data_IF_410385311859
#
_entry.id   IF_410385311859
#
_cell.length_a   1.000
_cell.length_b   1.000
_cell.length_c   1.000
_cell.angle_alpha   90.00
_cell.angle_beta   90.00
_cell.angle_gamma   90.00
#
_symmetry.space_group_name_H-M   'P 1'
#
loop_
_entity.id
_entity.type
_entity.pdbx_description
1 polymer ?
#
# COMPACT_ATOMS: atom_id res chain seq x y z
N UNK A 1 -57.80 19.32 -132.02
CA UNK A 1 -56.48 19.35 -131.33
C UNK A 1 -56.16 20.84 -130.57
N UNK A 2 -57.45 20.93 -129.47
CA UNK A 2 -56.92 22.00 -128.60
C UNK A 2 -57.50 22.05 -127.52
N UNK A 3 -58.12 20.66 -126.90
CA UNK A 3 -59.15 20.22 -125.50
C UNK A 3 -57.90 19.79 -124.51
N UNK A 4 -56.47 19.61 -124.74
CA UNK A 4 -55.92 19.21 -123.79
C UNK A 4 -55.13 20.38 -123.03
N UNK A 5 -54.88 21.20 -123.39
CA UNK A 5 -53.88 22.00 -122.89
C UNK A 5 -54.42 22.80 -121.19
N UNK A 6 -55.66 22.75 -121.05
CA UNK A 6 -55.90 23.06 -119.55
C UNK A 6 -55.73 22.32 -118.69
N UNK A 7 -56.39 21.05 -119.29
CA UNK A 7 -55.77 19.13 -117.89
C UNK A 7 -54.12 19.94 -117.72
N UNK A 8 -53.75 20.15 -119.30
CA UNK A 8 -51.99 20.08 -118.39
C UNK A 8 -51.31 21.13 -117.83
N UNK A 9 -51.83 22.53 -117.41
CA UNK A 9 -51.63 23.52 -116.74
C UNK A 9 -52.04 23.47 -115.71
N UNK A 10 -53.18 22.44 -115.09
CA UNK A 10 -53.97 22.16 -113.82
C UNK A 10 -52.86 20.74 -113.52
N UNK A 11 -52.53 20.31 -113.94
CA UNK A 11 -51.44 18.92 -113.63
C UNK A 11 -50.09 19.42 -113.41
N UNK A 12 -49.48 20.62 -114.01
CA UNK A 12 -48.54 21.86 -113.51
C UNK A 12 -48.40 22.08 -112.07
N UNK A 13 -49.53 22.92 -111.86
CA UNK A 13 -50.20 23.64 -110.84
C UNK A 13 -50.49 22.74 -109.42
N UNK A 14 -51.01 21.41 -109.77
CA UNK A 14 -51.03 20.53 -108.93
C UNK A 14 -49.77 19.64 -108.69
N UNK A 15 -49.01 19.53 -109.74
CA UNK A 15 -47.34 18.73 -108.89
C UNK A 15 -46.85 20.19 -108.30
N UNK A 16 -46.87 21.56 -108.53
CA UNK A 16 -45.94 22.20 -108.02
C UNK A 16 -46.75 22.31 -106.62
N UNK A 17 -47.72 23.06 -106.23
CA UNK A 17 -48.32 23.02 -104.79
C UNK A 17 -48.14 21.22 -104.21
N UNK A 18 -48.16 20.49 -104.78
CA UNK A 18 -47.17 18.85 -104.33
C UNK A 18 -46.06 19.04 -104.07
N UNK A 19 -45.07 19.43 -104.80
CA UNK A 19 -43.60 19.62 -104.12
C UNK A 19 -43.77 21.09 -102.94
N UNK A 20 -44.24 21.95 -103.34
CA UNK A 20 -44.35 23.12 -101.95
C UNK A 20 -44.87 22.25 -100.63
N UNK A 21 -46.07 21.93 -100.71
CA UNK A 21 -46.37 20.71 -99.60
C UNK A 21 -45.74 19.85 -99.31
N UNK A 22 -44.82 19.17 -99.98
CA UNK A 22 -43.92 18.21 -99.46
C UNK A 22 -42.80 18.70 -98.98
N UNK A 23 -42.06 19.86 -99.44
CA UNK A 23 -41.23 20.64 -99.62
C UNK A 23 -41.65 21.03 -96.96
N UNK A 24 -42.57 21.86 -97.60
CA UNK A 24 -42.93 22.24 -95.90
C UNK A 24 -43.32 21.41 -94.88
N UNK A 25 -44.20 19.98 -95.06
CA UNK A 25 -44.10 18.83 -94.34
C UNK A 25 -42.80 18.49 -93.95
N UNK A 26 -41.86 18.48 -94.97
CA UNK A 26 -39.88 17.89 -94.80
C UNK A 26 -39.47 18.90 -94.02
N UNK A 27 -39.60 19.49 -94.30
CA UNK A 27 -38.73 20.85 -93.46
C UNK A 27 -39.74 21.12 -92.35
N UNK A 28 -40.10 21.47 -91.79
CA UNK A 28 -41.36 20.85 -90.37
C UNK A 28 -41.06 19.40 -89.16
N UNK A 29 -40.96 18.90 -90.23
CA UNK A 29 -40.15 17.17 -89.85
C UNK A 29 -38.88 17.57 -89.53
N UNK A 30 -37.81 17.75 -90.40
CA UNK A 30 -36.99 18.04 -90.05
C UNK A 30 -36.12 19.41 -89.03
N UNK A 31 -36.81 19.89 -89.27
CA UNK A 31 -36.72 21.19 -87.53
C UNK A 31 -37.49 20.39 -86.74
N UNK A 32 -38.51 19.61 -86.14
CA UNK A 32 -38.72 18.81 -85.31
C UNK A 32 -37.68 17.86 -84.88
N UNK A 33 -37.04 17.10 -85.88
CA UNK A 33 -36.35 15.86 -85.53
C UNK A 33 -35.12 17.49 -84.96
N UNK A 34 -34.53 18.11 -85.34
CA UNK A 34 -33.17 18.88 -85.08
C UNK A 34 -33.28 19.17 -83.70
N UNK A 35 -34.39 19.97 -83.38
CA UNK A 35 -35.16 20.44 -82.36
C UNK A 35 -34.64 18.80 -80.86
N UNK A 36 -35.60 17.84 -81.44
CA UNK A 36 -35.30 16.97 -80.44
C UNK A 36 -33.86 16.67 -80.08
N UNK A 37 -33.02 16.56 -81.21
CA UNK A 37 -31.73 16.22 -80.63
C UNK A 37 -30.72 17.39 -80.67
N UNK A 38 -31.45 18.40 -80.86
CA UNK A 38 -30.87 19.63 -79.94
C UNK A 38 -30.97 19.41 -78.12
N UNK A 39 -32.40 19.29 -77.70
CA UNK A 39 -32.84 18.95 -76.50
C UNK A 39 -32.43 17.50 -75.91
N UNK A 40 -31.73 16.76 -76.81
CA UNK A 40 -31.00 15.43 -76.45
C UNK A 40 -29.55 15.67 -75.73
N UNK A 41 -29.36 16.66 -76.79
CA UNK A 41 -27.94 17.07 -76.78
C UNK A 41 -27.62 18.17 -75.85
N UNK A 42 -28.31 18.82 -75.37
CA UNK A 42 -28.23 19.36 -74.10
C UNK A 42 -28.53 18.46 -73.01
N UNK A 43 -29.68 17.96 -72.58
CA UNK A 43 -29.30 17.08 -71.85
C UNK A 43 -28.70 16.18 -71.26
N UNK A 44 -28.01 15.48 -72.37
CA UNK A 44 -26.88 14.55 -72.38
C UNK A 44 -25.67 15.17 -71.97
N UNK A 45 -25.29 16.84 -72.12
CA UNK A 45 -24.33 17.61 -71.74
C UNK A 45 -24.73 17.83 -70.37
N UNK A 46 -25.76 18.27 -69.68
CA UNK A 46 -26.52 18.05 -68.57
C UNK A 46 -25.75 17.35 -68.03
N UNK A 47 -25.98 15.90 -68.18
CA UNK A 47 -26.00 15.14 -67.35
C UNK A 47 -24.25 14.59 -66.84
N UNK A 48 -23.42 14.99 -68.49
CA UNK A 48 -22.13 14.92 -68.16
C UNK A 48 -21.48 15.92 -67.30
N UNK A 49 -22.06 16.90 -67.24
CA UNK A 49 -21.28 18.10 -65.98
C UNK A 49 -21.72 18.01 -64.62
N UNK A 50 -22.83 17.37 -64.77
CA UNK A 50 -23.48 16.43 -63.25
C UNK A 50 -22.19 15.78 -62.97
N UNK A 51 -22.19 14.51 -63.92
CA UNK A 51 -21.36 13.63 -63.54
C UNK A 51 -20.14 13.91 -63.15
N UNK A 52 -19.22 15.00 -64.16
CA UNK A 52 -18.09 15.90 -63.67
C UNK A 52 -17.78 16.16 -62.71
N UNK A 53 -19.15 17.25 -61.73
CA UNK A 53 -19.06 17.73 -60.59
C UNK A 53 -18.96 17.11 -59.50
N UNK A 54 -19.85 15.76 -59.71
CA UNK A 54 -19.82 14.59 -58.45
C UNK A 54 -18.29 14.22 -58.74
N UNK A 55 -17.55 13.46 -60.06
CA UNK A 55 -16.38 12.88 -60.21
C UNK A 55 -15.46 14.18 -59.37
N UNK A 56 -15.56 15.24 -59.23
CA UNK A 56 -14.63 16.26 -58.52
C UNK A 56 -15.04 16.32 -56.98
N UNK A 57 -15.88 16.07 -56.65
CA UNK A 57 -16.71 15.93 -55.23
C UNK A 57 -15.76 14.60 -54.19
N UNK A 58 -16.23 13.47 -54.97
CA UNK A 58 -15.50 12.18 -54.69
C UNK A 58 -14.06 12.35 -55.03
N UNK A 59 -13.29 12.69 -55.35
CA UNK A 59 -12.09 12.68 -55.74
C UNK A 59 -11.48 13.58 -54.57
N UNK A 60 -11.84 14.55 -54.15
CA UNK A 60 -11.74 15.56 -52.81
C UNK A 60 -12.21 14.94 -51.46
N UNK A 61 -13.15 14.45 -51.94
CA UNK A 61 -13.63 13.58 -50.45
C UNK A 61 -12.61 12.20 -50.17
N UNK A 62 -11.80 11.96 -51.03
CA UNK A 62 -11.48 10.70 -51.11
C UNK A 62 -10.00 11.00 -50.84
N UNK A 63 -9.42 12.61 -51.24
CA UNK A 63 -8.51 12.82 -51.04
C UNK A 63 -7.83 13.45 -49.10
N UNK A 64 -9.25 14.05 -49.00
CA UNK A 64 -9.05 14.31 -47.42
C UNK A 64 -9.08 13.07 -46.28
N UNK A 65 -9.83 11.62 -47.26
CA UNK A 65 -9.88 10.55 -46.62
C UNK A 65 -8.57 9.99 -46.38
N UNK A 66 -7.80 10.12 -47.48
CA UNK A 66 -6.09 9.63 -47.56
C UNK A 66 -5.28 10.44 -46.62
N UNK A 67 -5.50 11.49 -46.74
CA UNK A 67 -4.92 13.09 -45.84
C UNK A 67 -5.22 12.11 -44.16
N UNK A 68 -6.54 12.11 -43.84
CA UNK A 68 -6.52 11.61 -42.26
C UNK A 68 -6.22 9.99 -42.02
N UNK A 69 -6.14 9.40 -43.05
CA UNK A 69 -5.26 7.90 -43.00
C UNK A 69 -3.95 7.98 -42.80
N UNK A 70 -3.71 8.63 -43.53
CA UNK A 70 -2.16 9.31 -43.24
C UNK A 70 -1.41 9.83 -42.15
N UNK A 71 -2.47 10.59 -41.57
CA UNK A 71 -2.25 11.41 -40.39
C UNK A 71 -2.40 10.38 -39.27
N UNK A 72 -3.17 9.55 -38.99
CA UNK A 72 -3.58 8.51 -38.30
C UNK A 72 -2.35 7.45 -37.73
N UNK A 73 -1.91 6.73 -39.17
CA UNK A 73 -1.00 5.99 -39.48
C UNK A 73 0.56 6.73 -38.57
N UNK A 74 1.02 7.71 -39.05
CA UNK A 74 1.89 8.66 -38.03
C UNK A 74 1.84 8.82 -36.70
N UNK A 75 0.71 8.82 -36.42
CA UNK A 75 0.16 8.85 -34.75
C UNK A 75 0.48 7.72 -34.19
N UNK A 76 0.16 6.61 -35.24
CA UNK A 76 0.28 5.14 -34.65
C UNK A 76 1.74 4.76 -34.65
N UNK A 77 2.51 5.54 -35.58
CA UNK A 77 3.62 4.82 -35.97
C UNK A 77 4.61 5.50 -34.44
N UNK A 78 3.95 6.59 -33.79
CA UNK A 78 4.92 7.94 -33.27
C UNK A 78 4.38 6.93 -31.88
N UNK A 79 3.45 6.71 -31.41
CA UNK A 79 2.67 6.17 -30.17
C UNK A 79 3.80 4.34 -29.99
N UNK A 80 3.72 4.02 -31.37
CA UNK A 80 4.35 2.65 -31.28
C UNK A 80 5.76 2.99 -31.32
N UNK A 81 6.28 3.64 -31.66
CA UNK A 81 8.01 4.20 -31.35
C UNK A 81 8.01 4.77 -29.92
N UNK A 82 7.11 5.51 -29.33
CA UNK A 82 7.54 5.84 -27.68
C UNK A 82 7.01 4.46 -26.97
N UNK A 83 6.24 3.69 -27.10
CA UNK A 83 5.90 2.54 -26.12
C UNK A 83 7.22 1.69 -26.46
N UNK A 84 7.68 1.41 -27.92
CA UNK A 84 9.17 0.89 -27.91
C UNK A 84 10.15 1.09 -26.83
N UNK A 85 10.44 1.83 -26.77
CA UNK A 85 11.22 2.40 -26.17
C UNK A 85 10.95 2.56 -24.79
N UNK A 86 9.48 2.82 -23.87
CA UNK A 86 9.63 2.84 -22.60
C UNK A 86 9.66 1.02 -22.38
N UNK A 87 9.24 0.19 -22.92
CA UNK A 87 9.23 -1.01 -22.95
C UNK A 87 10.82 -1.03 -22.73
N UNK A 88 11.49 -0.74 -23.60
CA UNK A 88 13.33 -1.43 -23.14
C UNK A 88 13.31 -0.27 -22.49
N UNK A 89 13.08 0.54 -21.86
CA UNK A 89 13.33 1.58 -20.30
C UNK A 89 13.13 -0.12 -19.13
N UNK A 90 12.20 -0.12 -19.20
CA UNK A 90 11.50 -1.08 -18.31
C UNK A 90 11.57 -2.30 -18.45
N UNK A 91 12.70 -3.15 -19.66
CA UNK A 91 13.11 -4.16 -19.11
C UNK A 91 14.62 -3.67 -18.83
N UNK A 92 15.30 -2.76 -19.22
CA UNK A 92 17.04 -2.16 -18.63
C UNK A 92 16.75 -2.05 -16.79
N UNK A 93 15.80 -1.61 -16.64
CA UNK A 93 15.36 -1.34 -14.93
C UNK A 93 14.92 -3.05 -14.28
N UNK A 94 14.08 -3.82 -15.11
CA UNK A 94 14.06 -4.83 -14.70
C UNK A 94 15.40 -5.68 -14.28
N UNK A 95 16.13 -6.06 -15.50
CA UNK A 95 17.70 -6.30 -15.35
C UNK A 95 18.47 -5.72 -14.14
N UNK A 96 18.35 -4.77 -14.44
CA UNK A 96 19.00 -3.93 -13.62
C UNK A 96 18.84 -4.26 -11.54
N UNK A 97 17.61 -4.51 -11.69
CA UNK A 97 16.75 -4.84 -10.42
C UNK A 97 17.18 -6.16 -9.69
N UNK A 98 17.03 -7.14 -11.30
CA UNK A 98 17.34 -8.40 -10.80
C UNK A 98 18.75 -8.65 -10.42
N UNK A 99 19.54 -8.35 -11.41
CA UNK A 99 21.07 -8.01 -10.78
C UNK A 99 21.44 -7.82 -9.20
N UNK A 100 20.59 -6.23 -9.19
CA UNK A 100 20.91 -5.93 -8.06
C UNK A 100 20.39 -6.85 -6.54
N UNK A 101 19.30 -7.31 -7.04
CA UNK A 101 19.03 -8.79 -5.90
C UNK A 101 19.61 -9.92 -6.19
N UNK A 102 19.99 -10.05 -6.72
CA UNK A 102 21.33 -11.63 -6.99
C UNK A 102 22.09 -11.14 -6.22
N UNK A 103 22.99 -10.10 -6.17
CA UNK A 103 24.30 -9.87 -5.72
C UNK A 103 24.32 -9.38 -4.52
N UNK A 104 22.94 -8.77 -3.50
CA UNK A 104 22.96 -8.47 -2.08
C UNK A 104 22.39 -9.91 -1.25
N UNK A 105 21.62 -11.04 -2.38
CA UNK A 105 21.63 -12.10 -1.85
C UNK A 105 22.83 -13.15 -1.77
N UNK A 106 23.79 -12.69 -2.92
CA UNK A 106 25.20 -13.53 -2.75
C UNK A 106 26.14 -13.10 -1.60
N UNK A 107 26.07 -11.03 -1.24
CA UNK A 107 26.12 -10.90 -0.13
C UNK A 107 26.16 -11.33 1.23
N UNK A 108 24.92 -11.82 1.43
CA UNK A 108 24.46 -12.40 2.53
C UNK A 108 24.88 -12.94 2.68
N UNK A 109 24.86 -13.88 1.84
CA UNK A 109 25.50 -15.49 1.83
C UNK A 109 27.07 -15.46 2.28
N UNK A 110 28.13 -14.35 1.16
CA UNK A 110 29.13 -14.44 1.97
C UNK A 110 29.42 -13.59 3.88
N UNK A 111 28.60 -12.70 3.64
CA UNK A 111 28.74 -12.45 5.22
C UNK A 111 28.75 -13.58 6.20
N UNK A 112 27.31 -14.40 6.28
CA UNK A 112 27.02 -15.74 6.80
C UNK A 112 27.80 -16.70 7.10
N UNK A 113 28.78 -16.76 5.80
CA UNK A 113 29.74 -17.80 5.98
C UNK A 113 31.13 -17.20 6.60
N UNK A 114 31.37 -15.98 6.46
CA UNK A 114 32.75 -15.38 7.28
C UNK A 114 32.24 -15.04 8.54
N UNK A 115 31.05 -14.90 8.93
CA UNK A 115 30.43 -14.62 10.63
C UNK A 115 30.85 -16.55 11.04
N UNK A 116 30.65 -17.28 10.25
CA UNK A 116 30.58 -19.06 10.91
C UNK A 116 32.09 -19.30 10.88
N UNK A 117 32.90 -18.73 9.89
CA UNK A 117 34.08 -18.90 10.02
C UNK A 117 35.35 -18.47 11.40
N UNK A 118 34.95 -17.03 11.14
CA UNK A 118 34.93 -15.90 12.45
C UNK A 118 34.89 -16.03 13.62
N UNK A 119 33.38 -16.62 13.83
CA UNK A 119 33.04 -17.29 15.23
C UNK A 119 33.76 -18.54 15.42
N UNK A 120 34.02 -19.71 14.35
CA UNK A 120 35.16 -20.64 14.65
C UNK A 120 36.40 -20.64 14.95
N UNK A 121 37.20 -19.98 14.00
CA UNK A 121 38.29 -19.46 14.47
C UNK A 121 38.14 -18.63 15.94
N UNK A 122 37.30 -17.92 16.13
CA UNK A 122 37.50 -17.27 18.10
C UNK A 122 37.01 -18.15 18.87
N UNK A 123 36.56 -19.08 19.25
CA UNK A 123 35.88 -20.31 19.28
C UNK A 123 37.51 -21.31 19.72
N UNK A 124 37.52 -21.45 18.64
CA UNK A 124 39.12 -22.14 18.92
C UNK A 124 40.27 -21.52 19.21
N UNK A 125 40.59 -20.35 19.06
CA UNK A 125 41.26 -19.17 19.83
C UNK A 125 41.13 -19.22 20.84
N UNK A 126 40.08 -18.49 21.56
CA UNK A 126 39.47 -19.07 22.67
C UNK A 126 39.52 -20.30 23.56
N UNK A 127 39.47 -20.97 23.33
CA UNK A 127 39.98 -22.41 23.52
C UNK A 127 41.34 -23.17 23.71
N UNK A 128 42.02 -22.89 22.46
CA UNK A 128 43.51 -22.67 22.73
C UNK A 128 44.43 -21.90 23.47
N UNK A 129 43.91 -20.21 23.47
CA UNK A 129 44.87 -19.65 24.34
C UNK A 129 45.06 -19.86 25.52
N UNK A 130 43.43 -20.77 26.34
CA UNK A 130 43.10 -21.26 27.66
C UNK A 130 43.85 -22.66 28.15
N UNK A 131 43.95 -23.62 27.34
CA UNK A 131 43.60 -24.74 27.13
C UNK A 131 45.15 -25.58 28.06
N UNK A 132 46.04 -25.05 27.41
CA UNK A 132 47.66 -25.44 28.20
C UNK A 132 47.89 -25.15 29.58
N UNK A 133 47.35 -24.73 30.27
CA UNK A 133 47.40 -24.50 31.58
C UNK A 133 45.99 -24.72 32.71
N UNK A 134 44.94 -25.72 32.74
CA UNK A 134 44.02 -25.40 33.21
C UNK A 134 43.62 -26.93 33.45
N UNK A 135 43.93 -27.82 34.12
CA UNK A 135 43.61 -29.31 33.94
C UNK A 135 42.71 -29.62 35.19
N UNK A 136 41.47 -30.46 34.70
CA UNK A 136 40.17 -30.83 35.57
C UNK A 136 39.40 -30.67 36.57
N UNK A 137 39.50 -30.17 37.31
CA UNK A 137 39.00 -29.23 38.54
C UNK A 137 37.71 -27.95 38.06
N UNK A 138 37.84 -27.37 36.92
CA UNK A 138 37.39 -26.49 36.33
C UNK A 138 36.55 -27.25 35.37
N UNK A 139 35.91 -28.27 34.94
CA UNK A 139 35.79 -28.92 34.19
C UNK A 139 33.81 -28.89 34.27
N UNK A 140 33.99 -29.64 35.68
CA UNK A 140 32.03 -29.00 36.05
C UNK A 140 32.20 -27.32 36.54
N UNK A 141 32.62 -26.68 36.92
CA UNK A 141 32.59 -25.43 37.09
C UNK A 141 32.45 -24.96 35.58
N UNK A 142 33.19 -25.19 34.63
CA UNK A 142 32.59 -24.45 33.38
C UNK A 142 31.62 -25.40 32.99
N UNK A 143 31.04 -26.58 33.12
CA UNK A 143 29.84 -27.60 32.99
C UNK A 143 28.72 -26.22 33.49
N UNK A 144 28.76 -25.66 34.56
CA UNK A 144 27.85 -24.63 35.15
C UNK A 144 27.35 -23.56 35.00
N UNK A 145 28.61 -22.80 33.52
CA UNK A 145 29.23 -21.21 33.57
C UNK A 145 28.38 -21.53 31.64
N UNK A 146 29.05 -22.87 31.22
CA UNK A 146 28.63 -22.66 29.94
C UNK A 146 26.80 -23.38 29.26
N UNK A 147 26.50 -24.10 30.52
CA UNK A 147 25.41 -24.66 30.26
C UNK A 147 23.77 -23.96 30.19
N UNK A 148 24.11 -22.56 30.90
CA UNK A 148 23.56 -21.35 30.68
C UNK A 148 23.73 -21.13 29.29
N UNK A 149 25.06 -20.78 28.74
CA UNK A 149 24.97 -19.86 27.53
C UNK A 149 24.78 -21.28 26.55
N UNK A 150 24.45 -22.52 26.51
CA UNK A 150 24.52 -23.53 25.78
C UNK A 150 22.39 -23.35 25.74
N UNK A 151 21.84 -23.21 26.70
CA UNK A 151 20.44 -23.20 26.87
C UNK A 151 19.92 -21.80 26.30
N UNK A 152 20.67 -20.85 26.58
CA UNK A 152 20.43 -19.59 26.18
C UNK A 152 20.34 -19.51 24.35
N UNK A 153 21.62 -20.17 23.49
CA UNK A 153 21.81 -20.34 22.24
C UNK A 153 20.80 -21.54 21.53
N UNK A 154 20.03 -22.23 22.55
CA UNK A 154 19.37 -23.57 21.91
C UNK A 154 17.26 -22.03 22.20
N UNK A 155 17.61 -21.62 23.25
CA UNK A 155 16.33 -20.84 22.85
C UNK A 155 16.45 -19.55 22.19
N UNK A 156 17.53 -18.92 21.84
CA UNK A 156 17.81 -18.21 20.74
C UNK A 156 17.64 -18.93 19.03
N UNK A 157 17.86 -20.19 18.87
CA UNK A 157 17.70 -20.68 17.80
C UNK A 157 16.43 -21.17 18.03
N UNK A 158 15.87 -21.73 18.70
CA UNK A 158 14.07 -21.48 19.01
C UNK A 158 13.97 -20.35 18.51
N UNK A 159 13.62 -19.64 19.19
CA UNK A 159 13.20 -18.13 19.36
C UNK A 159 13.26 -17.65 17.86
N UNK A 160 14.67 -17.89 16.92
CA UNK A 160 14.56 -17.53 15.70
C UNK A 160 13.72 -18.48 14.75
N UNK A 161 13.60 -19.43 14.67
CA UNK A 161 12.54 -20.67 14.20
C UNK A 161 11.02 -20.42 14.30
N UNK A 162 11.06 -20.11 15.86
CA UNK A 162 9.67 -19.57 15.74
C UNK A 162 9.33 -18.14 15.34
N UNK A 163 10.22 -17.69 15.08
CA UNK A 163 9.74 -16.12 14.29
C UNK A 163 10.33 -16.54 12.81
N UNK A 164 10.33 -16.90 12.30
CA UNK A 164 10.41 -17.92 10.84
C UNK A 164 9.28 -18.08 10.29
N UNK A 165 9.03 -19.18 11.72
CA UNK A 165 8.00 -20.03 11.60
C UNK A 165 6.04 -18.82 11.55
N UNK A 166 6.49 -17.90 12.37
CA UNK A 166 5.64 -16.53 12.68
C UNK A 166 5.53 -15.97 11.45
N UNK A 167 6.46 -15.45 10.64
CA UNK A 167 7.05 -15.05 9.96
C UNK A 167 6.05 -15.56 8.64
N UNK A 168 6.30 -16.98 8.61
CA UNK A 168 5.55 -17.09 7.24
C UNK A 168 4.60 -17.46 7.20
N UNK A 169 3.86 -18.06 8.56
CA UNK A 169 2.57 -17.81 8.83
C UNK A 169 1.32 -16.56 8.94
N UNK A 170 2.02 -15.04 9.33
CA UNK A 170 1.87 -13.95 9.26
C UNK A 170 1.75 -13.69 7.22
N UNK A 171 2.54 -14.09 6.78
CA UNK A 171 2.87 -14.18 4.95
C UNK A 171 1.90 -15.06 4.35
N UNK A 172 1.81 -16.23 5.05
CA UNK A 172 0.78 -17.13 4.61
C UNK A 172 -0.77 -16.13 5.02
N UNK A 173 -1.44 -15.66 5.97
CA UNK A 173 -2.39 -15.54 6.83
C UNK A 173 -2.74 -14.08 5.95
N UNK A 174 -1.81 -13.07 5.72
CA UNK A 174 -1.70 -11.71 4.78
C UNK A 174 -2.19 -12.47 2.83
N UNK A 175 -2.08 -13.53 2.73
CA UNK A 175 -1.89 -14.06 1.50
C UNK A 175 -3.38 -14.22 1.18
N UNK A 176 -3.75 -15.36 2.41
CA UNK A 176 -5.31 -15.25 2.65
C UNK A 176 -6.30 -14.47 2.85
N UNK A 177 -6.03 -13.69 3.18
CA UNK A 177 -6.61 -11.88 3.24
C UNK A 177 -6.86 -11.65 1.88
N UNK A 178 -5.69 -11.28 1.63
CA UNK A 178 -5.52 -10.66 0.21
C UNK A 178 -6.48 -11.54 -1.14
N UNK A 179 -6.42 -12.95 -1.16
CA UNK A 179 -7.61 -13.70 -1.33
C UNK A 179 -8.50 -13.52 -0.88
N UNK A 180 -9.20 -13.20 0.14
CA UNK A 180 -10.83 -12.65 0.74
C UNK A 180 -11.05 -11.97 0.27
N UNK A 181 -9.26 -11.02 0.18
CA UNK A 181 -10.61 -9.59 -0.22
C UNK A 181 -11.04 -9.67 -1.68
N UNK A 182 -9.98 -10.45 -2.53
CA UNK A 182 -10.21 -10.44 -3.96
C UNK A 182 -11.89 -11.52 -3.85
N UNK A 183 -12.09 -11.98 -3.60
CA UNK A 183 -13.43 -13.24 -3.59
C UNK A 183 -14.30 -11.99 -3.38
N UNK A 184 -13.87 -11.37 -1.52
CA UNK A 184 -14.87 -10.62 -1.71
C UNK A 184 -15.66 -9.42 -2.26
N UNK A 185 -14.38 -8.97 -3.24
CA UNK A 185 -14.74 -7.51 -3.73
C UNK A 185 -15.44 -8.61 -5.49
N UNK A 186 -15.01 -9.56 -5.44
CA UNK A 186 -15.84 -10.01 -6.65
C UNK A 186 -17.60 -10.54 -6.30
N UNK A 187 -17.61 -10.75 -5.07
CA UNK A 187 -19.31 -10.84 -4.65
C UNK A 187 -19.79 -9.62 -4.76
N UNK A 188 -19.27 -8.41 -3.36
CA UNK A 188 -19.54 -7.41 -3.50
C UNK A 188 -20.06 -6.81 -4.61
N UNK A 189 -18.80 -6.50 -5.78
CA UNK A 189 -19.50 -6.05 -7.18
C UNK A 189 -20.61 -6.71 -7.75
N UNK A 190 -20.67 -8.23 -7.60
CA UNK A 190 -21.78 -8.61 -8.03
C UNK A 190 -23.23 -8.55 -7.19
N UNK A 191 -22.98 -8.71 -6.15
CA UNK A 191 -24.26 -8.04 -5.16
C UNK A 191 -24.87 -6.53 -5.69
N UNK A 192 -23.55 -5.83 -5.88
CA UNK A 192 -23.71 -4.31 -6.56
C UNK A 192 -24.60 -4.23 -7.53
N UNK A 193 -24.23 -4.51 -8.28
CA UNK A 193 -24.99 -4.94 -9.86
C UNK A 193 -25.97 -5.21 -9.56
N UNK A 194 -26.62 -6.10 -8.90
CA UNK A 194 -27.63 -6.63 -8.44
C UNK A 194 -28.75 -5.78 -8.15
N UNK A 195 -27.92 -5.02 -6.91
CA UNK A 195 -28.88 -4.38 -5.70
C UNK A 195 -29.50 -2.93 -6.92
N UNK A 196 -28.32 -2.85 -7.58
CA UNK A 196 -28.10 -1.24 -8.80
C UNK A 196 -29.45 -1.31 -9.54
N UNK A 197 -29.51 -2.31 -9.73
CA UNK A 197 -30.98 -2.97 -10.79
C UNK A 197 -32.26 -3.48 -9.86
N UNK A 198 -31.87 -3.50 -8.44
CA UNK A 198 -33.32 -3.70 -7.82
C UNK A 198 -33.72 -2.59 -6.85
N UNK A 199 -32.83 -1.27 -6.82
CA UNK A 199 -33.02 0.12 -6.27
C UNK A 199 -33.25 1.40 -7.05
N UNK A 200 -33.77 0.50 -8.18
CA UNK A 200 -34.41 1.51 -9.09
C UNK A 200 -35.01 2.89 -8.84
N UNK A 201 -34.54 4.33 -8.87
CA UNK A 201 -35.17 5.22 -8.42
C UNK A 201 -35.27 5.47 -7.24
N UNK A 202 -34.85 4.85 -5.93
CA UNK A 202 -34.48 5.46 -4.48
C UNK A 202 -33.39 6.35 -4.05
N UNK A 203 -33.12 7.34 -4.36
CA UNK A 203 -32.15 7.95 -4.07
C UNK A 203 -31.87 8.25 -2.49
N UNK A 204 -32.89 8.00 -1.75
CA UNK A 204 -32.38 7.87 -0.11
C UNK A 204 -31.80 6.76 0.18
N UNK A 205 -32.19 5.24 -0.31
CA UNK A 205 -32.40 4.01 -0.21
C UNK A 205 -30.96 3.64 -0.90
N UNK A 206 -30.02 4.40 -2.14
CA UNK A 206 -29.14 4.53 -2.37
C UNK A 206 -27.92 4.85 -1.58
N UNK A 207 -28.31 6.15 -1.12
CA UNK A 207 -27.31 6.30 -0.35
C UNK A 207 -27.29 6.26 1.25
N UNK A 208 -28.09 4.94 2.06
CA UNK A 208 -28.56 4.72 2.76
C UNK A 208 -27.57 3.22 2.44
N UNK A 209 -27.30 2.73 1.14
CA UNK A 209 -26.23 1.44 1.09
C UNK A 209 -25.04 1.77 0.99
N UNK A 210 -24.47 3.82 0.35
CA UNK A 210 -23.23 3.26 0.26
C UNK A 210 -22.62 3.75 1.93
N UNK A 211 -23.47 4.32 2.97
CA UNK A 211 -23.31 4.54 4.22
C UNK A 211 -23.06 2.95 5.19
N UNK A 212 -23.71 2.12 4.41
CA UNK A 212 -23.94 0.56 4.67
C UNK A 212 -22.37 -0.48 4.68
N UNK A 213 -22.06 0.59 3.34
CA UNK A 213 -20.96 -0.34 2.79
C UNK A 213 -19.44 0.18 3.29
N UNK A 214 -19.87 1.74 3.23
CA UNK A 214 -18.34 2.45 4.14
C UNK A 214 -18.25 1.64 5.73
N UNK A 215 -19.00 1.35 6.43
CA UNK A 215 -19.18 1.00 7.87
C UNK A 215 -18.44 -0.14 7.67
N UNK A 216 -19.12 -1.26 6.71
CA UNK A 216 -18.18 -2.42 6.30
C UNK A 216 -17.37 -3.00 6.24
N UNK A 217 -16.58 -1.97 5.80
CA UNK A 217 -15.28 -1.59 4.72
C UNK A 217 -14.26 -1.22 6.29
N UNK A 218 -14.85 -0.13 6.67
CA UNK A 218 -14.22 0.12 8.64
C UNK A 218 -14.30 -1.26 9.13
N UNK A 219 -15.65 -1.56 9.68
CA UNK A 219 -15.61 -2.76 10.32
C UNK A 219 -14.47 -4.28 10.12
N UNK A 220 -13.78 -4.17 8.40
CA UNK A 220 -13.22 -4.93 7.79
C UNK A 220 -11.37 -4.85 7.77
N UNK A 221 -11.67 -3.63 8.33
CA UNK A 221 -10.04 -2.55 7.87
C UNK A 221 -8.87 -3.14 9.12
N UNK A 222 -9.49 -3.43 10.32
CA UNK A 222 -8.68 -3.84 11.65
C UNK A 222 -8.94 -2.42 12.55
N UNK A 223 -9.37 -1.26 12.07
CA UNK A 223 -9.65 -0.34 12.74
C UNK A 223 -10.82 -0.46 13.88
N UNK A 224 -10.66 0.35 15.20
CA UNK A 224 -11.08 0.05 16.00
C UNK A 224 -11.98 1.39 16.41
N UNK A 225 -13.27 1.09 16.52
CA UNK A 225 -14.68 2.09 16.58
C UNK A 225 -14.65 3.21 17.99
N UNK A 226 -14.02 4.70 17.81
CA UNK A 226 -14.08 5.02 19.11
C UNK A 226 -12.80 5.17 19.30
N UNK A 227 -11.77 4.54 19.00
CA UNK A 227 -9.99 5.25 18.62
C UNK A 227 -9.84 5.21 17.44
N UNK A 228 -9.82 4.73 16.66
CA UNK A 228 -9.54 5.14 15.25
C UNK A 228 -9.77 5.31 14.17
N UNK A 229 -11.11 5.23 14.13
CA UNK A 229 -12.73 6.08 13.36
C UNK A 229 -13.45 6.00 14.41
N UNK A 230 -13.95 7.54 13.81
CA UNK A 230 -15.66 7.90 14.29
C UNK A 230 -16.70 8.11 13.24
N UNK A 231 -17.77 7.73 13.55
CA UNK A 231 -18.95 7.86 12.80
C UNK A 231 -19.92 9.25 13.20
N UNK A 232 -20.21 9.86 12.04
CA UNK A 232 -21.37 11.07 12.22
C UNK A 232 -20.83 11.81 13.24
N UNK A 233 -19.88 12.27 13.49
CA UNK A 233 -19.30 14.16 14.70
C UNK A 233 -20.49 14.89 14.04
N UNK A 234 -21.28 15.68 14.44
CA UNK A 234 -21.25 17.14 14.36
C UNK A 234 -20.43 18.16 14.65
N UNK A 235 -19.96 18.76 13.82
CA UNK A 235 -18.77 19.82 14.19
C UNK A 235 -19.62 21.20 13.89
N UNK A 236 -19.28 22.36 14.79
CA UNK A 236 -20.02 23.32 14.56
C UNK A 236 -18.94 24.24 14.23
N UNK A 237 -18.79 25.00 12.85
CA UNK A 237 -17.90 25.88 12.86
C UNK A 237 -17.64 27.36 13.51
N UNK A 238 -16.94 27.86 13.16
CA UNK A 238 -16.68 29.11 13.91
C UNK A 238 -17.86 30.23 13.96
N UNK A 239 -18.56 29.59 12.52
CA UNK A 239 -19.56 30.66 11.57
C UNK A 239 -20.82 30.19 11.97
N UNK A 240 -20.83 28.97 13.14
CA UNK A 240 -22.03 28.44 13.42
C UNK A 240 -22.82 27.52 13.07
N UNK A 241 -22.28 26.83 11.12
CA UNK A 241 -22.66 26.52 10.42
C UNK A 241 -22.24 24.93 10.59
N UNK A 242 -23.24 23.80 11.13
CA UNK A 242 -22.87 22.56 11.15
C UNK A 242 -22.73 21.74 10.01
N UNK A 243 -21.17 21.17 10.26
CA UNK A 243 -20.89 20.06 8.83
C UNK A 243 -20.80 18.79 9.18
N UNK A 244 -21.33 18.36 8.97
CA UNK A 244 -21.14 16.60 9.06
C UNK A 244 -20.46 15.61 8.38
N UNK A 245 -19.27 15.01 8.23
CA UNK A 245 -18.40 14.74 8.06
C UNK A 245 -18.94 13.15 8.13
N UNK A 246 -19.16 12.06 7.07
CA UNK A 246 -19.75 10.74 7.52
C UNK A 246 -18.84 10.04 8.18
N UNK A 247 -17.71 10.15 8.08
CA UNK A 247 -16.44 9.35 8.81
C UNK A 247 -15.29 9.68 9.13
N UNK A 248 -14.92 10.00 10.13
CA UNK A 248 -13.37 10.61 10.88
C UNK A 248 -12.73 9.71 11.11
N UNK A 249 -11.20 9.27 10.27
CA UNK A 249 -10.13 8.41 10.95
C UNK A 249 -9.02 9.23 11.24
N UNK A 250 -8.56 8.56 13.02
CA UNK A 250 -6.95 9.05 13.13
C UNK A 250 -6.19 8.06 12.98
N UNK A 251 -4.79 8.98 12.52
CA UNK A 251 -3.46 8.46 11.85
C UNK A 251 -2.88 8.22 13.21
N UNK A 252 -1.98 7.89 13.30
CA UNK A 252 -0.63 7.79 13.96
C UNK A 252 -0.17 9.11 13.97
N UNK A 253 0.20 9.62 15.00
CA UNK A 253 0.68 11.30 14.91
C UNK A 253 -0.29 12.48 15.41
N UNK A 254 -1.65 12.16 15.69
CA UNK A 254 -2.61 12.84 15.97
C UNK A 254 -3.33 13.44 14.58
N UNK A 255 -3.19 13.15 13.49
CA UNK A 255 -3.16 13.95 12.29
C UNK A 255 -4.82 12.57 11.67
N UNK A 256 -5.30 13.86 11.35
CA UNK A 256 -6.89 12.77 10.59
C UNK A 256 -7.29 12.80 9.27
N UNK A 257 -8.03 11.61 8.99
CA UNK A 257 -8.28 11.76 7.45
C UNK A 257 -9.93 12.02 7.31
N UNK A 258 -10.82 12.60 6.32
CA UNK A 258 -12.20 12.28 6.41
C UNK A 258 -12.47 11.80 5.51
N UNK A 259 -13.47 11.23 5.78
CA UNK A 259 -14.53 10.23 4.25
C UNK A 259 -15.23 10.70 4.34
N UNK A 260 -15.92 11.14 3.03
CA UNK A 260 -17.33 11.41 2.60
C UNK A 260 -17.83 10.37 1.34
N UNK A 261 -19.37 10.24 1.41
CA UNK A 261 -19.48 8.87 1.11
C UNK A 261 -20.49 9.91 0.11
N UNK A 262 -21.23 11.00 -0.20
CA UNK A 262 -22.44 11.35 -0.76
C UNK A 262 -22.18 11.27 -2.47
N UNK A 263 -21.72 10.66 -2.75
CA UNK A 263 -21.78 10.96 -4.20
C UNK A 263 -23.09 10.19 -4.94
N UNK A 264 -23.73 10.95 -5.86
CA UNK A 264 -25.11 10.58 -6.84
C UNK A 264 -24.64 9.46 -7.70
N UNK A 265 -25.27 8.62 -7.49
CA UNK A 265 -24.68 7.42 -8.02
C UNK A 265 -26.46 7.30 -9.35
N UNK A 266 -27.36 8.41 -9.24
CA UNK A 266 -28.67 8.26 -10.34
C UNK A 266 -28.27 8.45 -11.51
N UNK A 267 -27.69 8.71 -12.05
CA UNK A 267 -27.32 8.50 -13.52
C UNK A 267 -26.47 7.33 -13.72
N UNK A 268 -25.26 7.12 -13.22
CA UNK A 268 -25.05 5.47 -13.49
C UNK A 268 -26.25 4.36 -13.82
N UNK A 269 -27.06 4.70 -12.46
CA UNK A 269 -27.89 4.01 -12.68
C UNK A 269 -29.05 3.66 -13.77
N UNK A 270 -29.27 4.84 -14.18
CA UNK A 270 -30.25 5.19 -15.56
C UNK A 270 -29.01 4.55 -17.07
N UNK A 271 -27.91 4.73 -16.73
CA UNK A 271 -26.83 4.39 -17.48
C UNK A 271 -26.98 2.88 -18.03
N UNK A 272 -27.20 2.42 -16.50
CA UNK A 272 -26.84 0.46 -16.70
C UNK A 272 -28.02 -0.04 -17.22
N UNK A 273 -29.41 0.45 -16.75
CA UNK A 273 -31.09 0.35 -17.24
C UNK A 273 -31.05 0.79 -18.80
N UNK A 274 -30.47 1.77 -19.34
CA UNK A 274 -30.49 2.06 -20.85
C UNK A 274 -30.40 1.50 -21.52
N UNK A 275 -31.01 0.82 -22.89
CA UNK A 275 -30.95 0.34 -23.75
C UNK A 275 -30.21 1.20 -25.19
N UNK A 276 -30.47 2.02 -25.48
CA UNK A 276 -30.64 3.06 -26.59
C UNK A 276 -29.10 3.62 -26.16
N UNK A 277 -27.83 3.09 -27.16
CA UNK A 277 -26.35 3.89 -27.24
C UNK A 277 -26.67 5.44 -27.48
N UNK A 278 -27.81 6.25 -27.90
CA UNK A 278 -27.34 7.75 -27.75
C UNK A 278 -27.67 8.20 -26.38
N UNK A 279 -28.70 7.80 -25.81
CA UNK A 279 -29.29 8.06 -24.59
C UNK A 279 -28.01 7.57 -23.40
N UNK A 280 -28.03 6.50 -23.71
CA UNK A 280 -26.38 5.64 -22.63
C UNK A 280 -25.36 6.91 -22.75
N UNK A 281 -25.17 7.29 -24.01
CA UNK A 281 -23.74 8.51 -23.82
C UNK A 281 -23.98 9.53 -23.10
N UNK A 282 -25.17 10.08 -23.37
CA UNK A 282 -26.17 11.21 -22.38
C UNK A 282 -25.86 11.02 -20.84
N UNK A 283 -26.35 9.47 -20.50
CA UNK A 283 -26.18 9.34 -19.03
C UNK A 283 -24.83 9.14 -18.32
N UNK A 284 -23.84 8.81 -19.27
CA UNK A 284 -22.52 8.23 -18.86
C UNK A 284 -22.06 9.74 -18.57
N UNK A 285 -22.13 10.88 -19.39
CA UNK A 285 -21.08 12.33 -19.71
C UNK A 285 -22.11 13.14 -18.19
N UNK A 286 -23.60 12.73 -17.48
CA UNK A 286 -24.22 13.62 -16.51
C UNK A 286 -23.49 12.65 -15.45
N UNK A 287 -23.14 11.38 -15.06
CA UNK A 287 -22.48 10.66 -14.19
C UNK A 287 -20.95 11.06 -14.05
N UNK A 288 -20.11 11.25 -14.94
CA UNK A 288 -19.07 12.29 -14.98
C UNK A 288 -18.61 13.54 -14.50
N UNK A 289 -20.11 14.01 -14.54
CA UNK A 289 -19.87 15.49 -14.25
C UNK A 289 -20.71 15.57 -12.78
N UNK A 290 -21.36 14.08 -12.38
CA UNK A 290 -22.23 14.28 -11.08
C UNK A 290 -20.87 14.27 -10.21
N UNK A 291 -19.82 13.33 -10.59
CA UNK A 291 -19.02 13.39 -9.83
C UNK A 291 -17.61 14.17 -10.05
N UNK A 292 -17.54 15.26 -11.40
CA UNK A 292 -16.84 16.49 -11.32
C UNK A 292 -16.97 17.28 -10.18
N UNK A 293 -18.59 17.65 -10.09
CA UNK A 293 -19.40 18.63 -9.37
C UNK A 293 -19.09 18.16 -7.80
N UNK A 294 -19.01 17.14 -7.73
CA UNK A 294 -19.21 16.83 -6.01
C UNK A 294 -17.47 16.97 -5.42
N UNK A 295 -16.26 16.16 -6.27
CA UNK A 295 -15.34 16.96 -6.44
C UNK A 295 -14.72 18.90 -6.04
N UNK A 296 -15.84 19.27 -6.71
CA UNK A 296 -16.02 20.92 -6.40
C UNK A 296 -16.23 21.06 -5.35
N UNK A 297 -17.35 20.31 -5.04
CA UNK A 297 -17.98 20.66 -3.67
C UNK A 297 -17.52 20.34 -2.48
N UNK A 298 -16.49 19.43 -2.10
CA UNK A 298 -15.76 19.19 -1.29
C UNK A 298 -14.47 19.72 -1.45
N UNK A 299 -13.83 20.05 -2.18
CA UNK A 299 -12.78 20.97 -2.41
C UNK A 299 -12.93 22.70 -2.12
N UNK A 300 -14.27 22.84 -1.90
CA UNK A 300 -14.86 24.02 -1.20
C UNK A 300 -15.04 23.94 -0.28
N UNK A 301 -15.40 23.16 0.79
CA UNK A 301 -15.42 22.63 2.22
C UNK A 301 -14.07 22.84 2.36
N UNK A 302 -13.70 23.91 3.69
CA UNK A 302 -12.65 24.07 4.01
C UNK A 302 -12.86 22.90 5.71
N UNK A 303 -12.45 22.54 5.18
CA UNK A 303 -12.16 21.19 6.74
C UNK A 303 -11.20 21.31 7.36
N UNK A 304 -10.16 21.81 6.54
CA UNK A 304 -9.27 22.64 7.29
C UNK A 304 -9.26 23.52 8.32
N UNK A 305 -10.53 24.33 8.57
CA UNK A 305 -10.85 25.49 9.16
C UNK A 305 -11.22 24.99 10.40
N UNK A 306 -12.31 23.78 10.28
CA UNK A 306 -13.45 23.42 10.84
C UNK A 306 -12.49 22.56 12.21
N UNK A 307 -11.54 21.90 11.98
CA UNK A 307 -10.61 21.33 13.70
C UNK A 307 -9.93 22.00 14.25
N UNK A 308 -9.46 23.58 13.95
CA UNK A 308 -8.43 23.78 14.95
C UNK A 308 -7.35 22.62 15.10
N UNK A 309 -7.22 21.92 14.04
CA UNK A 309 -6.03 20.67 14.54
C UNK A 309 -5.32 20.05 12.84
N UNK A 310 -3.85 20.26 13.46
CA UNK A 310 -2.68 20.15 11.96
C UNK A 310 -3.52 19.55 11.00
N UNK A 311 -3.80 20.42 9.75
CA UNK A 311 -4.76 19.84 8.74
C UNK A 311 -4.88 18.63 7.92
N UNK A 312 -5.83 18.32 7.98
CA UNK A 312 -5.86 16.53 6.66
C UNK A 312 -4.99 16.95 5.48
N UNK A 313 -4.43 16.30 5.19
CA UNK A 313 -3.46 16.15 4.56
C UNK A 313 -4.11 15.79 2.67
N UNK A 314 -4.93 14.96 3.13
CA UNK A 314 -6.28 14.83 1.82
C UNK A 314 -7.49 14.32 2.79
N UNK A 315 -8.35 14.50 1.60
CA UNK A 315 -10.10 13.82 1.84
C UNK A 315 -10.53 12.76 0.93
N UNK A 316 -11.17 11.81 1.65
CA UNK A 316 -11.64 10.25 0.75
C UNK A 316 -12.82 10.74 0.28
N UNK A 317 -12.69 10.52 -1.39
CA UNK A 317 -13.94 10.85 -1.82
C UNK A 317 -14.64 9.42 -1.84
N UNK A 318 -15.64 8.88 -1.33
CA UNK A 318 -16.09 7.42 -1.38
C UNK A 318 -16.98 7.34 -2.40
N UNK A 319 -16.62 6.26 -3.31
CA UNK A 319 -17.80 5.53 -4.45
C UNK A 319 -18.25 3.90 -4.32
N UNK A 320 -19.15 3.91 -3.46
CA UNK A 320 -19.54 2.45 -3.15
C UNK A 320 -19.41 1.21 -4.32
N UNK A 321 -19.78 2.33 -5.67
CA UNK A 321 -19.88 1.22 -6.52
C UNK A 321 -18.51 1.09 -7.62
N UNK A 322 -17.79 -0.20 -7.54
CA UNK A 322 -16.59 0.36 -8.75
C UNK A 322 -16.56 0.23 -10.01
N UNK A 323 -17.22 -0.81 -10.19
CA UNK A 323 -17.52 -0.01 -11.38
C UNK A 323 -18.12 1.23 -12.07
N UNK A 324 -18.71 1.84 -11.67
CA UNK A 324 -19.17 3.35 -11.58
C UNK A 324 -18.55 4.50 -11.48
N UNK A 325 -17.45 3.71 -10.73
CA UNK A 325 -15.71 4.99 -10.98
C UNK A 325 -15.36 4.35 -12.27
N UNK A 326 -14.82 3.34 -12.50
CA UNK A 326 -13.90 2.58 -13.58
C UNK A 326 -14.90 3.19 -14.87
N UNK A 327 -15.74 3.28 -15.05
CA UNK A 327 -16.40 3.88 -15.93
C UNK A 327 -16.24 5.19 -16.65
N UNK A 328 -16.38 6.43 -14.93
CA UNK A 328 -16.24 7.79 -14.64
C UNK A 328 -14.87 7.76 -15.67
N UNK A 329 -13.62 7.36 -14.67
CA UNK A 329 -11.87 7.36 -15.33
C UNK A 329 -12.15 7.04 -16.78
N UNK A 330 -12.40 5.88 -16.88
CA UNK A 330 -12.61 5.64 -18.92
C UNK A 330 -12.94 6.92 -19.81
N UNK A 331 -14.14 7.33 -19.31
CA UNK A 331 -14.53 8.70 -20.08
C UNK A 331 -13.89 10.28 -19.58
N UNK A 332 -13.10 10.02 -18.83
CA UNK A 332 -12.27 11.55 -18.08
C UNK A 332 -11.07 10.61 -17.71
N UNK A 333 -10.20 10.40 -18.11
CA UNK A 333 -8.51 10.07 -17.46
C UNK A 333 -8.22 11.89 -16.67
N UNK A 334 -8.52 12.87 -17.08
CA UNK A 334 -8.21 13.63 -16.15
C UNK A 334 -8.85 14.01 -15.04
N UNK A 335 -9.83 12.93 -14.52
CA UNK A 335 -11.01 12.97 -13.54
C UNK A 335 -9.78 12.71 -11.93
N UNK A 336 -9.08 11.73 -11.86
CA UNK A 336 -8.86 11.93 -10.66
C UNK A 336 -7.53 12.90 -10.76
N UNK A 337 -6.76 13.40 -11.26
CA UNK A 337 -5.42 14.43 -11.44
C UNK A 337 -6.37 15.44 -10.58
N UNK A 338 -7.69 15.97 -11.22
CA UNK A 338 -7.55 17.35 -10.93
C UNK A 338 -8.49 17.45 -9.55
N UNK A 339 -8.96 16.05 -8.88
CA UNK A 339 -9.54 15.46 -7.77
C UNK A 339 -8.17 15.72 -7.01
N UNK A 340 -7.03 14.89 -7.03
CA UNK A 340 -5.85 15.12 -6.57
C UNK A 340 -5.51 16.78 -6.00
N UNK A 341 -5.35 17.18 -7.30
CA UNK A 341 -5.01 18.78 -7.01
C UNK A 341 -5.64 19.79 -6.05
N UNK A 342 -6.84 19.40 -6.02
CA UNK A 342 -7.79 19.28 -4.76
C UNK A 342 -7.70 18.64 -3.27
N UNK A 343 -6.33 18.00 -3.12
CA UNK A 343 -6.35 17.36 -2.33
C UNK A 343 -7.25 16.64 -1.71
N UNK A 344 -8.39 15.96 -3.06
CA UNK A 344 -9.00 14.47 -2.99
C UNK A 344 -8.61 13.60 -3.39
N UNK A 345 -9.05 12.60 -2.57
CA UNK A 345 -8.52 11.29 -3.24
C UNK A 345 -9.94 10.21 -3.07
N UNK A 346 -10.14 9.92 -4.60
CA UNK A 346 -11.23 9.09 -5.16
C UNK A 346 -11.15 7.78 -4.82
N UNK A 347 -11.75 7.25 -3.91
CA UNK A 347 -11.57 5.39 -3.13
C UNK A 347 -12.85 4.66 -3.79
N UNK A 348 -12.64 3.36 -3.38
CA UNK A 348 -13.50 2.40 -3.94
C UNK A 348 -13.35 1.70 -2.80
N UNK A 349 -14.53 0.82 -2.40
CA UNK A 349 -14.33 0.07 -1.42
C UNK A 349 -12.99 -1.16 -0.70
N UNK A 350 -12.27 -0.96 -1.82
CA UNK A 350 -11.26 -1.97 -2.47
C UNK A 350 -10.23 -1.30 -1.98
N UNK A 351 -9.98 0.08 -2.22
CA UNK A 351 -8.84 1.17 -2.45
C UNK A 351 -9.20 1.71 -0.97
N UNK A 352 -10.58 2.22 -0.43
CA UNK A 352 -10.77 2.46 0.96
C UNK A 352 -10.10 0.92 1.89
N UNK A 353 -10.30 -0.22 1.63
CA UNK A 353 -9.91 -1.71 2.10
C UNK A 353 -8.09 -1.67 2.21
N UNK A 354 -7.94 -1.29 1.29
CA UNK A 354 -6.18 -1.30 1.54
C UNK A 354 -5.53 -0.25 2.26
N UNK A 355 -6.11 1.29 1.90
CA UNK A 355 -5.58 2.32 2.64
C UNK A 355 -5.90 2.32 3.91
N UNK A 356 -6.53 1.75 4.78
CA UNK A 356 -7.29 1.64 6.05
C UNK A 356 -6.30 0.57 6.66
N UNK A 357 -6.31 -0.83 6.08
CA UNK A 357 -4.78 -1.41 6.17
C UNK A 357 -3.46 -0.79 6.46
N UNK A 358 -3.44 -0.27 5.05
CA UNK A 358 -1.94 0.73 5.52
C UNK A 358 -2.27 1.31 7.15
N UNK A 359 -3.33 2.12 7.07
CA UNK A 359 -3.09 3.02 8.63
C UNK A 359 -3.18 1.96 10.19
N UNK A 360 -3.80 0.58 9.84
CA UNK A 360 -3.40 -0.04 10.78
C UNK A 360 -2.40 -0.50 11.02
N UNK A 361 -1.73 -1.06 10.57
CA UNK A 361 -0.15 -1.12 9.83
C UNK A 361 0.74 -0.28 10.45
N UNK A 362 0.66 1.41 10.57
CA UNK A 362 1.16 2.31 10.74
C UNK A 362 0.73 2.33 12.54
N UNK A 363 -0.86 2.24 12.74
CA UNK A 363 -0.85 2.01 14.47
C UNK A 363 0.27 1.28 15.10
N UNK A 364 0.15 0.03 14.53
CA UNK A 364 0.80 -1.26 15.28
C UNK A 364 2.41 -0.90 15.11
N UNK A 365 2.41 -0.43 14.03
CA UNK A 365 4.30 0.05 13.88
C UNK A 365 4.61 1.07 15.39
N UNK A 366 3.66 1.80 15.67
CA UNK A 366 3.82 3.30 16.26
C UNK A 366 3.59 2.78 17.91
N UNK A 367 2.85 1.70 18.10
CA UNK A 367 2.07 0.74 19.65
C UNK A 367 3.82 -0.12 19.72
N UNK A 368 4.23 -0.64 18.43
CA UNK A 368 5.52 -1.54 18.77
C UNK A 368 6.75 -0.65 19.13
N UNK A 369 6.83 0.51 18.60
CA UNK A 369 8.01 2.00 19.21
C UNK A 369 7.81 2.43 20.46
N UNK A 370 6.79 2.53 21.09
CA UNK A 370 6.75 3.07 21.95
C UNK A 370 6.88 1.89 23.33
N UNK A 371 6.14 0.73 22.54
CA UNK A 371 6.31 -0.53 23.72
C UNK A 371 7.87 -0.54 23.79
N UNK A 372 8.73 -1.05 22.90
CA UNK A 372 10.31 -0.96 22.63
C UNK A 372 10.88 0.31 23.56
N UNK A 373 10.40 1.68 23.40
CA UNK A 373 11.07 2.30 24.06
C UNK A 373 10.56 2.65 26.05
N UNK A 374 9.43 1.71 26.09
CA UNK A 374 9.32 1.74 27.41
C UNK A 374 10.23 0.00 27.91
N UNK A 375 10.37 -0.76 26.88
CA UNK A 375 10.95 -1.50 26.99
C UNK A 375 12.45 -0.97 28.12
N UNK A 376 13.15 -1.05 27.03
CA UNK A 376 14.20 -0.11 26.78
C UNK A 376 14.28 0.53 28.22
N UNK A 377 13.34 1.53 28.75
CA UNK A 377 13.27 3.00 30.08
C UNK A 377 13.40 1.45 31.18
N UNK A 378 12.89 0.01 31.36
CA UNK A 378 12.36 -1.03 32.32
C UNK A 378 13.75 -1.53 32.37
N UNK A 379 14.53 -2.13 31.50
CA UNK A 379 15.84 -2.47 30.91
C UNK A 379 16.72 -1.79 31.61
N UNK A 380 17.05 -0.67 31.34
CA UNK A 380 17.54 0.62 32.01
C UNK A 380 17.77 0.62 33.35
N UNK A 381 16.65 1.25 34.04
CA UNK A 381 16.52 0.73 35.60
C UNK A 381 16.62 -0.51 36.33
N UNK A 382 16.28 -1.73 35.49
CA UNK A 382 16.81 -3.25 35.91
C UNK A 382 18.62 -3.13 36.05
N UNK A 383 19.53 -2.67 35.20
CA UNK A 383 20.51 -2.31 35.04
C UNK A 383 21.40 -1.86 36.06
N UNK A 384 20.78 -0.74 36.54
CA UNK A 384 20.74 0.50 37.78
C UNK A 384 20.50 -0.39 39.01
N UNK A 385 19.40 -1.36 39.17
CA UNK A 385 18.89 -1.95 40.26
C UNK A 385 20.02 -2.95 40.71
N UNK A 386 20.72 -3.68 39.13
CA UNK A 386 21.63 -4.74 39.51
C UNK A 386 22.56 -4.58 39.87
N UNK A 387 23.68 -3.02 39.09
CA UNK A 387 24.71 -2.49 39.37
C UNK A 387 24.89 -1.90 40.62
N UNK A 388 23.71 -1.64 41.49
CA UNK A 388 23.65 -1.70 43.51
C UNK A 388 23.63 -2.66 43.94
N UNK A 389 22.63 -3.61 43.55
CA UNK A 389 23.08 -4.64 44.55
C UNK A 389 24.42 -5.74 44.31
N UNK A 390 25.26 -5.97 43.26
CA UNK A 390 26.17 -6.36 43.14
C UNK A 390 27.43 -5.12 44.07
N UNK A 391 27.41 -4.22 44.26
CA UNK A 391 27.88 -2.95 44.85
C UNK A 391 27.90 -3.37 46.35
N UNK A 392 26.87 -3.97 46.33
CA UNK A 392 26.05 -3.91 47.54
C UNK A 392 27.02 -5.68 48.29
N UNK A 393 27.06 -6.65 47.47
CA UNK A 393 27.42 -7.84 47.50
C UNK A 393 29.61 -7.71 47.71
N UNK A 394 29.46 -6.76 46.81
CA UNK A 394 30.94 -6.61 47.07
C UNK A 394 31.55 -6.20 48.87
N UNK A 395 30.87 -4.82 49.33
CA UNK A 395 30.83 -4.36 50.37
C UNK A 395 30.69 -5.24 51.40
N UNK A 396 29.38 -6.23 51.16
CA UNK A 396 29.35 -7.51 52.57
C UNK A 396 30.62 -8.22 52.77
N UNK A 397 31.29 -8.41 50.72
CA UNK A 397 32.73 -9.11 50.96
C UNK A 397 33.42 -8.67 51.77
N UNK A 398 33.97 -7.62 51.80
CA UNK A 398 34.82 -7.06 52.44
C UNK A 398 34.34 -6.92 54.04
N UNK A 399 33.66 -6.67 54.16
CA UNK A 399 33.06 -6.81 55.69
C UNK A 399 33.31 -8.09 56.47
N UNK A 400 33.10 -9.31 55.66
CA UNK A 400 33.26 -10.43 55.95
C UNK A 400 34.74 -11.26 56.24
N UNK A 401 35.42 -10.40 55.23
CA UNK A 401 37.00 -10.17 55.71
C UNK A 401 37.25 -9.75 56.62
N UNK A 402 37.36 -8.52 57.27
CA UNK A 402 37.65 -7.89 58.05
C UNK A 402 37.17 -8.26 59.43
N UNK A 403 35.55 -9.35 59.41
CA UNK A 403 34.78 -9.73 60.32
C UNK A 403 36.14 -10.94 60.76
N UNK A 404 36.69 -11.74 59.65
CA UNK A 404 37.29 -13.05 59.85
C UNK A 404 38.78 -12.53 60.60
N UNK A 405 39.13 -11.13 59.90
CA UNK A 405 40.42 -10.90 60.68
C UNK A 405 40.37 -10.59 62.23
N UNK A 406 39.39 -9.76 62.30
CA UNK A 406 38.80 -9.28 64.01
C UNK A 406 38.79 -10.54 64.79
N UNK A 407 37.99 -12.26 63.80
CA UNK A 407 37.99 -12.93 64.41
C UNK A 407 39.10 -13.74 65.09
N UNK A 408 40.10 -13.93 63.77
CA UNK A 408 41.25 -14.41 63.76
C UNK A 408 42.40 -13.62 64.77
N UNK A 409 41.73 -12.55 65.07
CA UNK A 409 42.73 -11.96 66.47
C UNK A 409 42.49 -11.63 67.90
N UNK A 410 40.92 -12.09 67.83
CA UNK A 410 40.32 -12.20 69.19
C UNK A 410 40.86 -14.16 69.54
N UNK A 411 40.82 -14.94 68.29
CA UNK A 411 41.44 -16.35 68.59
C UNK A 411 42.94 -16.47 68.66
N UNK A 412 43.45 -15.18 68.49
CA UNK A 412 45.23 -15.49 68.75
C UNK A 412 45.08 -14.43 70.46
N UNK A 413 44.53 -13.86 70.57
CA UNK A 413 44.37 -13.54 72.18
C UNK A 413 44.01 -14.58 73.01
N UNK A 414 43.28 -15.04 72.86
CA UNK A 414 42.31 -16.50 73.21
C UNK A 414 43.21 -17.65 73.37
N UNK A 415 43.67 -18.35 72.48
CA UNK A 415 44.40 -19.50 72.25
C UNK A 415 45.86 -20.03 71.77
N UNK A 416 45.58 -18.48 70.29
CA UNK A 416 46.99 -18.89 69.58
C UNK A 416 48.51 -18.21 69.59
N UNK A 417 47.89 -16.83 70.56
CA UNK A 417 49.27 -16.10 70.80
C UNK A 417 49.68 -16.48 71.65
N UNK A 418 50.88 -15.68 71.80
CA UNK A 418 52.35 -15.49 72.77
C UNK A 418 51.88 -14.35 73.87
N UNK A 419 51.50 -15.73 75.11
CA UNK A 419 50.96 -15.15 76.36
C UNK A 419 49.54 -14.92 76.40
N UNK A 420 48.90 -16.30 75.54
CA UNK A 420 47.09 -15.81 74.92
C UNK A 420 46.41 -16.25 76.86
N UNK A 421 45.03 -15.74 76.76
CA UNK A 421 44.49 -15.70 77.66
C UNK A 421 44.27 -17.35 78.39
N UNK A 422 44.68 -18.28 77.75
CA UNK A 422 43.93 -19.79 78.46
C UNK A 422 45.07 -20.41 78.93
N UNK A 423 46.06 -19.63 78.36
CA UNK A 423 47.48 -20.17 78.84
C UNK A 423 47.48 -19.66 80.23
N UNK A 424 47.42 -18.14 80.36
CA UNK A 424 47.24 -17.26 81.36
C UNK A 424 46.97 -17.77 82.70
N UNK A 425 45.71 -17.71 82.24
CA UNK A 425 44.56 -18.41 83.12
C UNK A 425 44.63 -19.76 84.02
N UNK A 426 45.35 -20.94 82.87
CA UNK A 426 45.68 -22.19 83.32
C UNK A 426 47.09 -21.87 84.05
N UNK A 427 47.93 -21.01 84.32
CA UNK A 427 49.08 -21.03 84.64
C UNK A 427 48.99 -20.04 86.51
N UNK A 428 47.92 -19.38 86.55
CA UNK A 428 47.33 -18.91 87.66
C UNK A 428 46.45 -19.74 88.15
N UNK A 429 45.68 -21.11 87.84
CA UNK A 429 44.73 -21.81 88.57
C UNK A 429 46.04 -23.02 88.80
N UNK A 430 47.17 -23.26 88.33
CA UNK A 430 48.27 -23.75 88.46
C UNK A 430 48.90 -23.18 89.71
N UNK A 431 49.59 -21.73 90.00
CA UNK A 431 49.38 -21.02 91.18
C UNK A 431 48.80 -21.06 92.06
N UNK A 432 47.15 -22.21 92.24
CA UNK A 432 46.50 -21.95 93.57
C UNK A 432 45.48 -20.91 93.63
N UNK A 433 45.15 -20.59 92.39
CA UNK A 433 43.90 -19.72 92.51
C UNK A 433 42.26 -20.69 92.26
N UNK A 434 41.62 -20.60 93.79
CA UNK A 434 40.63 -21.83 93.30
C UNK A 434 39.62 -21.56 92.82
N UNK A 435 39.66 -22.17 91.24
CA UNK A 435 38.74 -22.21 90.51
C UNK A 435 37.61 -23.53 90.60
N UNK A 436 36.54 -23.48 90.52
CA UNK A 436 35.52 -24.16 90.26
C UNK A 436 35.12 -25.24 89.49
N UNK A 437 35.41 -25.02 88.26
CA UNK A 437 35.47 -25.45 86.61
C UNK A 437 36.34 -25.08 85.68
N UNK A 438 36.30 -26.52 85.63
CA UNK A 438 37.79 -26.73 83.95
C UNK A 438 37.64 -26.15 82.88
N UNK A 439 38.30 -25.46 82.24
CA UNK A 439 38.10 -25.39 80.31
C UNK A 439 37.93 -26.75 79.82
N UNK A 440 37.61 -26.82 78.49
CA UNK A 440 37.52 -28.46 77.69
C UNK A 440 39.02 -28.61 77.59
N UNK A 441 39.24 -29.68 77.22
CA UNK A 441 40.70 -30.21 77.40
C UNK A 441 41.53 -29.72 75.67
N UNK A 442 40.39 -29.55 74.43
CA UNK A 442 40.54 -29.14 73.23
C UNK A 442 41.33 -28.19 72.80
N UNK A 443 40.61 -27.20 74.04
CA UNK A 443 40.97 -25.50 73.78
C UNK A 443 42.83 -25.38 74.41
N UNK A 444 42.49 -25.97 75.98
CA UNK A 444 44.25 -25.95 76.29
C UNK A 444 44.85 -26.87 75.52
N UNK A 445 44.56 -27.82 75.00
CA UNK A 445 45.71 -28.84 74.39
C UNK A 445 46.62 -27.78 73.14
N UNK A 446 45.29 -27.37 72.10
CA UNK A 446 45.67 -26.25 71.21
C UNK A 446 46.39 -25.06 71.29
N UNK A 447 46.21 -24.64 72.35
CA UNK A 447 46.98 -23.17 73.13
C UNK A 447 48.58 -23.61 73.39
N UNK A 448 48.31 -24.33 73.98
CA UNK A 448 49.70 -25.51 74.90
C UNK A 448 50.38 -25.82 73.44
N UNK A 449 49.89 -26.21 72.05
CA UNK A 449 50.66 -26.75 70.85
C UNK A 449 51.62 -25.57 70.26
N UNK A 450 50.94 -24.29 70.36
CA UNK A 450 51.31 -23.30 69.52
C UNK A 450 52.23 -22.14 70.29
N UNK A 451 52.33 -22.14 71.12
CA UNK A 451 53.24 -21.71 72.68
C UNK A 451 54.28 -22.30 72.29
N UNK A 452 55.00 -23.95 71.96
CA UNK A 452 55.63 -24.38 71.34
C UNK A 452 55.99 -24.24 70.76
N UNK A 453 55.48 -24.10 70.15
CA UNK A 453 55.90 -23.70 68.15
C UNK A 453 56.62 -22.28 68.26
N UNK A 454 55.93 -21.64 68.54
CA UNK A 454 55.96 -19.85 68.89
C UNK A 454 57.47 -20.01 69.64
N UNK A 455 58.42 -20.54 70.19
CA UNK A 455 59.28 -20.42 71.62
C UNK A 455 60.65 -21.57 70.26
N UNK A 456 60.61 -22.18 69.79
CA UNK A 456 61.43 -22.93 68.36
C UNK A 456 61.54 -21.77 67.46
#
# INVERSE_FOLDING_TARGET
MFDILPFLLAFIIALAIGIWIGKLIFSARFQSEKISLEEKLIAATSQLNQLKEQLINDKIAFEKLLEATNADKEQIRNEKDSLAIQLSKKEVDFDNLWERNKEQKEEVEKLQEKFTKEFENLANKILDEKSTKFTEQNKENMKNILSPLQDKIQLFEKKVEDTHKESIDYHAALRQQILGLREMNIQMSKETINLTKALKGDSKMQGNWGELVLERVLEKSGLEKGREYEVQQAFTTEDGNRVFPDVVINLPDGKKMIVDSKVSLTAYEKYINEEDDDAKTGFLKEHVNSIKRHVEQLGGKNYQDLYQIESPDFVLLFIPIEPAFAMALNEDTSLYNKAFEKNIVIVTPATLLATLRTIDSMWTNQKQQENALEIARQAGALYDKFEGFVADLIKIGKKIDESKIEYSGAMNKLVEGKGNLITSVEKLKKMGAKAKKALPENILNRAEKDENQLLN
#
